data_IF_038458914153
#
_entry.id   IF_038458914153
#
_cell.length_a   1.000
_cell.length_b   1.000
_cell.length_c   1.000
_cell.angle_alpha   90.00
_cell.angle_beta   90.00
_cell.angle_gamma   90.00
#
_symmetry.space_group_name_H-M   'P 1'
#
loop_
_entity.id
_entity.type
_entity.pdbx_description
1 polymer ?
#
# COMPACT_ATOMS: atom_id res chain seq x y z
N UNK A 1 4.25 2.57 20.44
CA UNK A 1 4.74 2.68 21.59
C UNK A 1 6.36 1.84 21.66
N UNK A 2 7.09 2.82 21.53
CA UNK A 2 8.55 1.62 22.62
C UNK A 2 9.06 2.38 23.72
N UNK A 3 9.52 1.29 23.96
CA UNK A 3 10.05 1.09 25.80
C UNK A 3 8.69 1.73 26.64
N UNK A 4 7.04 1.09 26.01
CA UNK A 4 6.23 1.78 27.04
C UNK A 4 5.50 3.33 26.74
N UNK A 5 6.89 4.09 25.62
CA UNK A 5 6.23 5.33 25.72
C UNK A 5 5.38 5.74 24.39
N UNK A 6 4.13 6.22 24.55
CA UNK A 6 3.52 6.06 23.03
C UNK A 6 4.11 7.59 22.00
N UNK A 7 4.87 6.91 20.91
CA UNK A 7 5.25 7.93 19.73
C UNK A 7 4.13 7.85 18.86
N UNK A 8 3.53 9.15 18.33
CA UNK A 8 2.54 9.46 17.36
C UNK A 8 3.29 9.29 16.07
N UNK A 9 2.58 8.34 15.57
CA UNK A 9 3.45 7.99 13.81
C UNK A 9 2.16 8.77 12.49
N UNK A 10 1.84 10.53 13.27
CA UNK A 10 1.53 11.33 12.56
C UNK A 10 2.40 11.66 11.38
N UNK A 11 3.30 12.06 11.93
CA UNK A 11 4.76 12.92 11.41
C UNK A 11 5.33 11.73 10.49
N UNK A 12 5.13 10.57 10.52
CA UNK A 12 6.03 9.73 9.80
C UNK A 12 5.38 8.92 8.80
N UNK A 13 5.81 8.93 7.04
CA UNK A 13 5.55 8.57 6.12
C UNK A 13 5.49 6.94 6.29
N UNK A 14 4.19 6.39 6.42
CA UNK A 14 4.55 4.78 6.31
C UNK A 14 5.24 4.66 4.59
N UNK A 15 5.76 3.80 4.93
CA UNK A 15 6.92 3.11 3.52
C UNK A 15 5.75 2.90 2.70
N UNK A 16 5.70 2.81 1.36
CA UNK A 16 5.17 2.46 0.38
C UNK A 16 5.05 0.72 0.46
N UNK A 17 3.85 0.28 0.19
CA UNK A 17 3.79 -1.21 0.02
C UNK A 17 4.78 -2.16 -0.36
N UNK A 18 5.49 -1.64 -1.29
CA UNK A 18 6.53 -2.23 -2.19
C UNK A 18 7.82 -2.46 -1.41
N UNK A 19 7.93 -2.06 -0.27
CA UNK A 19 9.27 -2.03 -0.02
C UNK A 19 9.28 -3.26 1.62
N UNK A 20 8.26 -3.64 2.17
CA UNK A 20 8.88 -4.73 2.99
C UNK A 20 7.34 -5.50 3.11
N UNK A 21 8.00 -6.92 1.95
CA UNK A 21 7.30 -8.07 1.75
C UNK A 21 6.62 -8.58 3.27
N UNK A 22 7.25 -8.56 4.79
CA UNK A 22 6.47 -9.56 5.75
C UNK A 22 6.82 -9.00 7.33
N UNK A 23 6.76 -7.66 7.11
CA UNK A 23 7.44 -6.90 8.94
C UNK A 23 6.75 -5.14 8.11
N UNK A 24 6.21 -4.67 9.42
CA UNK A 24 6.15 -3.33 9.45
C UNK A 24 7.15 -2.52 9.02
N UNK A 25 7.07 -1.58 8.81
CA UNK A 25 8.15 -0.48 8.12
C UNK A 25 8.09 1.13 7.68
N UNK A 26 8.85 1.27 8.92
CA UNK A 26 8.25 3.17 8.52
C UNK A 26 9.95 3.93 7.46
N UNK A 27 9.37 5.11 7.19
CA UNK A 27 10.68 6.11 6.79
C UNK A 27 10.37 7.18 8.15
N UNK A 28 11.59 7.51 8.54
CA UNK A 28 11.77 8.39 9.47
C UNK A 28 13.02 9.31 9.29
N UNK A 29 12.97 10.39 9.98
CA UNK A 29 14.34 11.75 9.99
C UNK A 29 15.85 10.95 10.54
N UNK A 30 16.38 11.07 9.79
CA UNK A 30 17.85 10.50 10.47
C UNK A 30 18.50 11.21 11.58
N UNK A 31 18.68 10.34 12.64
CA UNK A 31 18.89 10.55 13.92
C UNK A 31 17.88 11.09 14.84
N UNK A 32 16.55 11.27 14.32
CA UNK A 32 15.37 11.52 15.26
C UNK A 32 15.01 10.01 15.85
N UNK A 33 14.14 10.07 17.06
CA UNK A 33 13.86 9.03 17.80
C UNK A 33 13.43 7.49 17.40
N UNK A 34 12.64 7.33 16.19
CA UNK A 34 12.68 6.57 15.67
C UNK A 34 13.63 5.65 15.63
N UNK A 35 14.15 6.35 14.74
CA UNK A 35 15.86 5.99 13.94
C UNK A 35 16.72 4.96 14.94
N UNK A 36 17.00 6.12 16.19
CA UNK A 36 17.89 5.95 17.49
C UNK A 36 16.99 5.04 18.13
N UNK A 37 16.10 4.92 18.53
CA UNK A 37 15.11 3.69 18.49
C UNK A 37 15.74 1.99 17.94
N UNK A 38 15.53 2.44 16.84
CA UNK A 38 15.90 1.24 16.12
C UNK A 38 17.24 0.81 16.20
N UNK A 39 18.28 2.05 15.79
CA UNK A 39 20.05 1.50 15.85
C UNK A 39 19.83 1.13 16.91
N UNK A 40 19.45 1.11 18.48
CA UNK A 40 19.54 0.69 19.83
C UNK A 40 18.81 -0.79 20.21
N UNK A 41 18.00 -0.72 19.07
CA UNK A 41 17.16 -1.91 18.92
C UNK A 41 16.16 -1.99 19.80
N UNK A 42 15.29 -1.04 20.64
CA UNK A 42 14.20 -1.32 21.23
C UNK A 42 13.39 -1.77 21.11
N UNK A 43 12.40 -2.26 21.88
CA UNK A 43 11.33 -3.03 22.13
C UNK A 43 10.03 -2.24 21.95
N UNK A 44 8.93 -2.44 20.84
CA UNK A 44 7.86 -1.49 20.76
C UNK A 44 6.91 -2.37 20.19
N UNK A 45 5.89 -1.42 20.21
CA UNK A 45 4.32 -2.03 19.92
C UNK A 45 3.66 -1.10 19.01
N UNK A 46 3.17 -1.21 17.84
CA UNK A 46 2.30 -1.16 16.68
C UNK A 46 0.88 -1.55 16.93
N UNK A 47 -0.04 -0.53 17.02
CA UNK A 47 -1.26 -1.08 17.25
C UNK A 47 -2.11 -0.25 15.91
N UNK A 48 -2.49 -1.14 14.95
CA UNK A 48 -3.24 -0.93 14.02
C UNK A 48 -5.06 -1.10 13.83
N UNK A 49 -5.70 -0.05 13.79
CA UNK A 49 -7.56 -0.27 14.12
C UNK A 49 -7.63 0.00 12.24
N UNK A 50 -8.33 -1.13 12.08
CA UNK A 50 -8.82 -1.43 11.19
C UNK A 50 -10.11 -0.23 10.82
N UNK A 51 -9.80 0.46 9.99
CA UNK A 51 -10.11 1.65 8.62
C UNK A 51 -11.53 1.00 8.07
N UNK A 52 -11.92 -0.36 7.62
CA UNK A 52 -13.14 -0.88 7.18
C UNK A 52 -14.14 -1.38 8.45
N UNK A 53 -13.69 -2.25 9.02
CA UNK A 53 -14.68 -2.74 10.51
C UNK A 53 -15.14 -1.75 11.75
N UNK A 54 -13.76 -1.35 11.55
CA UNK A 54 -13.18 -0.06 13.19
C UNK A 54 -13.61 -0.74 14.51
N UNK A 55 -13.88 -2.08 14.42
CA UNK A 55 -14.01 -2.79 15.71
C UNK A 55 -12.70 -4.20 16.13
N UNK A 56 -11.80 -3.91 15.06
CA UNK A 56 -10.62 -4.58 14.68
C UNK A 56 -9.18 -4.30 14.99
N UNK A 57 -8.78 -4.29 16.08
CA UNK A 57 -7.67 -4.07 16.42
C UNK A 57 -6.42 -4.98 16.42
N UNK A 58 -5.11 -4.85 15.68
CA UNK A 58 -4.34 -5.29 15.56
C UNK A 58 -3.06 -5.01 16.22
N UNK A 59 -2.33 -5.73 17.16
CA UNK A 59 -1.52 -5.63 18.03
C UNK A 59 0.00 -6.25 17.56
N UNK A 60 1.28 -5.32 17.48
CA UNK A 60 2.01 -6.41 16.64
C UNK A 60 2.93 -5.82 17.33
N UNK A 61 4.23 -6.73 18.03
CA UNK A 61 4.55 -6.63 19.38
C UNK A 61 6.25 -7.04 18.67
N UNK A 62 7.55 -6.22 19.23
CA UNK A 62 8.83 -6.64 18.10
C UNK A 62 9.95 -5.75 18.32
N UNK A 63 10.68 -6.31 17.93
CA UNK A 63 12.30 -4.91 18.03
C UNK A 63 12.36 -4.08 16.94
N UNK A 64 12.20 -2.76 17.17
CA UNK A 64 12.86 -2.16 16.13
C UNK A 64 14.10 -2.33 15.43
N UNK A 65 14.13 -2.35 14.56
CA UNK A 65 15.90 -2.22 13.47
C UNK A 65 15.61 -1.13 12.45
N UNK A 66 17.32 -0.37 12.80
CA UNK A 66 17.15 0.32 11.80
C UNK A 66 18.22 -0.08 10.65
N UNK A 67 17.96 -0.01 9.57
CA UNK A 67 18.06 -0.97 8.11
C UNK A 67 19.41 -0.27 6.60
N UNK A 68 19.01 0.54 6.92
CA UNK A 68 19.56 1.90 5.94
C UNK A 68 18.99 3.36 5.75
N UNK A 69 20.05 4.18 5.27
CA UNK A 69 19.51 5.96 4.61
C UNK A 69 18.94 5.56 3.52
N UNK A 70 17.92 6.65 2.88
CA UNK A 70 17.28 6.53 1.46
C UNK A 70 17.40 7.96 1.12
N UNK A 71 17.93 8.21 0.21
CA UNK A 71 18.01 10.32 -0.08
C UNK A 71 16.78 10.08 -1.53
N UNK A 72 16.05 10.79 -1.65
CA UNK A 72 15.43 11.06 -2.46
C UNK A 72 15.68 11.93 -3.38
N UNK A 73 16.00 11.73 -5.35
CA UNK A 73 16.42 12.43 -5.91
C UNK A 73 16.06 13.71 -6.17
N UNK A 74 14.47 13.90 -5.72
CA UNK A 74 13.67 15.01 -6.11
C UNK A 74 13.89 15.98 -5.22
N UNK A 75 14.06 15.69 -4.26
CA UNK A 75 14.28 16.61 -2.62
C UNK A 75 15.97 16.80 -1.84
N UNK A 76 16.28 16.16 -2.25
CA UNK A 76 17.67 15.84 -1.26
C UNK A 76 17.56 15.61 0.26
N UNK A 77 16.08 15.24 0.02
CA UNK A 77 16.06 14.65 2.19
C UNK A 77 16.48 13.64 1.87
N UNK A 78 17.12 13.21 3.06
CA UNK A 78 17.83 11.58 3.59
C UNK A 78 16.91 11.22 4.67
N UNK A 79 15.86 9.99 4.67
CA UNK A 79 15.01 9.06 5.31
C UNK A 79 15.81 8.27 5.94
N UNK A 80 15.46 7.95 6.95
CA UNK A 80 16.10 6.54 7.86
C UNK A 80 15.04 5.24 7.88
N UNK A 81 15.49 4.22 7.42
CA UNK A 81 14.39 3.32 7.27
C UNK A 81 14.55 2.27 8.50
N UNK A 82 13.35 1.84 9.14
CA UNK A 82 13.20 1.30 10.16
C UNK A 82 11.94 0.20 10.27
N UNK A 83 12.60 -0.96 10.26
CA UNK A 83 11.68 -2.01 10.56
C UNK A 83 11.33 -2.56 11.76
N UNK A 84 10.44 -3.02 11.97
CA UNK A 84 9.62 -4.01 13.15
C UNK A 84 9.83 -5.18 12.79
N UNK A 85 10.68 -6.26 13.36
CA UNK A 85 11.00 -7.07 13.13
C UNK A 85 10.09 -7.89 14.51
N UNK A 86 8.88 -8.69 13.93
CA UNK A 86 8.02 -9.04 14.52
C UNK A 86 8.68 -10.15 15.77
N UNK A 87 7.90 -10.26 17.13
CA UNK A 87 8.34 -11.60 18.16
C UNK A 87 6.77 -11.47 18.82
N UNK A 88 5.24 -10.79 18.21
CA UNK A 88 4.30 -11.44 18.50
C UNK A 88 3.33 -10.80 17.78
N UNK A 89 2.14 -11.37 17.47
CA UNK A 89 0.48 -10.68 16.44
C UNK A 89 -0.22 -10.71 17.30
N UNK A 90 -0.88 -10.14 17.75
CA UNK A 90 -2.21 -10.63 18.22
C UNK A 90 -3.55 -9.63 17.77
N UNK A 91 -4.29 -10.01 16.84
CA UNK A 91 -6.09 -9.43 16.89
C UNK A 91 -7.25 -9.62 17.57
N UNK A 92 -7.51 -8.32 17.59
CA UNK A 92 -8.46 -7.89 18.98
C UNK A 92 -9.32 -7.62 18.23
N UNK A 93 -10.62 -8.89 18.07
CA UNK A 93 -11.57 -8.77 17.52
C UNK A 93 -13.01 -8.85 18.40
N UNK A 94 -13.74 -8.46 18.40
CA UNK A 94 -15.03 -8.24 19.70
C UNK A 94 -14.50 -8.44 21.20
N UNK A 95 -13.54 -7.63 21.21
CA UNK A 95 -13.03 -7.80 22.88
C UNK A 95 -11.85 -9.17 23.22
N UNK A 96 -12.20 -10.14 21.97
CA UNK A 96 -11.41 -11.50 21.94
C UNK A 96 -9.64 -11.58 21.76
N UNK A 97 -8.67 -11.68 22.77
CA UNK A 97 -7.58 -11.60 21.71
C UNK A 97 -7.18 -12.94 21.15
N UNK A 98 -6.80 -12.81 20.09
CA UNK A 98 -6.64 -13.63 19.08
C UNK A 98 -5.12 -13.51 18.85
N UNK A 99 -4.61 -14.92 19.48
CA UNK A 99 -2.99 -14.57 18.91
C UNK A 99 -2.84 -15.20 17.37
N UNK A 100 -1.82 -14.59 16.40
CA UNK A 100 -1.52 -15.19 15.46
C UNK A 100 -0.31 -15.10 15.00
N UNK A 101 -0.40 -16.37 14.36
CA UNK A 101 1.10 -16.62 14.34
C UNK A 101 1.70 -16.06 13.22
N UNK A 102 3.10 -15.95 13.83
CA UNK A 102 4.21 -14.90 12.69
C UNK A 102 4.10 -15.53 11.24
N UNK A 103 4.02 -16.49 10.98
CA UNK A 103 4.38 -17.47 9.91
C UNK A 103 3.11 -17.39 8.64
N UNK A 104 2.10 -16.91 9.64
CA UNK A 104 0.69 -16.59 8.65
C UNK A 104 0.52 -15.27 8.70
N UNK A 105 0.78 -14.28 9.34
CA UNK A 105 0.95 -12.81 9.15
C UNK A 105 1.94 -12.48 8.53
N UNK A 106 3.14 -12.93 8.37
CA UNK A 106 4.08 -12.49 6.87
C UNK A 106 3.45 -13.70 5.69
N UNK A 107 2.61 -14.18 5.62
CA UNK A 107 2.51 -15.24 4.39
C UNK A 107 3.05 -14.54 3.12
N UNK A 108 3.49 -14.66 2.29
CA UNK A 108 3.57 -13.93 0.82
C UNK A 108 2.12 -13.96 -0.14
N UNK A 109 1.50 -14.75 0.19
CA UNK A 109 0.02 -15.24 -0.47
C UNK A 109 -0.87 -13.91 0.22
N UNK A 110 -0.66 -13.59 1.94
CA UNK A 110 -1.27 -12.07 1.72
C UNK A 110 -1.04 -10.53 1.05
N UNK A 111 0.24 -10.72 0.22
CA UNK A 111 0.46 -9.46 -0.16
C UNK A 111 -0.80 -8.94 -0.72
N UNK A 112 -1.36 -9.74 -1.99
CA UNK A 112 -2.42 -9.36 -2.47
C UNK A 112 -3.67 -9.28 -1.94
N UNK A 113 -4.16 -8.19 -1.13
CA UNK A 113 -5.30 -8.57 -0.02
C UNK A 113 -5.79 -7.52 -0.34
N UNK A 114 -7.49 -7.59 0.19
CA UNK A 114 -8.37 -6.43 -0.30
C UNK A 114 -7.61 -5.04 -0.30
N UNK A 115 -7.15 -4.75 1.12
CA UNK A 115 -6.25 -3.59 1.11
C UNK A 115 -5.18 -2.97 0.23
N UNK A 116 -4.70 -3.81 -0.16
CA UNK A 116 -3.49 -3.50 -1.24
C UNK A 116 -4.07 -3.22 -2.34
N UNK A 117 -5.39 -3.90 -3.07
CA UNK A 117 -5.67 -3.64 -4.25
C UNK A 117 -6.48 -1.81 -3.38
N UNK A 118 -7.01 -1.59 -2.91
CA UNK A 118 -7.83 -0.20 -2.55
C UNK A 118 -6.57 0.68 -2.28
N UNK A 119 -5.73 0.75 -1.95
CA UNK A 119 -4.86 1.44 -1.83
C UNK A 119 -3.95 1.90 -3.40
N UNK A 120 -3.66 0.87 -3.71
CA UNK A 120 -3.23 0.49 -5.53
C UNK A 120 -4.51 1.57 -6.28
N UNK A 121 -5.95 1.00 -5.87
CA UNK A 121 -6.60 2.02 -6.50
C UNK A 121 -7.02 4.09 -6.20
N UNK A 122 -6.93 3.79 -5.28
CA UNK A 122 -6.58 5.02 -4.54
C UNK A 122 -5.24 6.11 -5.05
N UNK A 123 -4.68 5.35 -5.10
CA UNK A 123 -3.07 6.19 -5.91
C UNK A 123 -3.33 6.33 -7.40
N UNK A 124 -4.02 5.60 -8.15
CA UNK A 124 -4.18 5.63 -9.30
C UNK A 124 -5.14 6.34 -9.54
N UNK A 125 -6.58 6.52 -8.85
CA UNK A 125 -7.22 7.69 -9.30
C UNK A 125 -6.52 8.89 -8.89
N UNK A 126 -6.17 8.97 -8.11
CA UNK A 126 -5.84 10.03 -7.26
C UNK A 126 -4.54 11.00 -8.41
N UNK A 127 -3.30 9.77 -8.75
CA UNK A 127 -2.09 10.32 -9.44
C UNK A 127 -2.09 10.66 -10.69
N UNK A 128 -2.92 9.12 -11.12
CA UNK A 128 -2.75 8.81 -12.70
C UNK A 128 -4.17 9.37 -13.92
N UNK A 129 -4.65 10.30 -13.50
CA UNK A 129 -6.05 10.58 -13.95
C UNK A 129 -5.74 10.76 -15.56
N UNK A 130 -5.15 11.31 -15.91
CA UNK A 130 -4.83 11.23 -17.62
C UNK A 130 -4.17 9.84 -18.04
N UNK A 131 -3.23 9.24 -17.96
CA UNK A 131 -3.03 8.04 -17.84
C UNK A 131 -4.35 7.10 -18.26
N UNK A 132 -5.45 7.29 -16.77
CA UNK A 132 -6.12 6.59 -17.26
C UNK A 132 -7.22 6.56 -18.26
N UNK A 133 -7.60 8.24 -18.99
CA UNK A 133 -7.96 8.69 -20.07
C UNK A 133 -7.69 8.25 -21.20
N UNK A 134 -6.09 7.93 -21.49
CA UNK A 134 -5.52 7.69 -22.08
C UNK A 134 -5.58 5.98 -22.39
N UNK A 135 -6.10 5.40 -21.42
CA UNK A 135 -5.80 4.05 -21.08
C UNK A 135 -7.10 3.69 -21.89
N UNK A 136 -8.16 4.27 -21.35
CA UNK A 136 -9.61 4.15 -21.96
C UNK A 136 -9.91 4.61 -23.38
N UNK A 137 -9.16 5.59 -23.94
CA UNK A 137 -8.93 5.72 -25.07
C UNK A 137 -8.87 4.94 -26.34
N UNK A 138 -7.67 4.38 -25.25
CA UNK A 138 -6.79 3.20 -26.27
C UNK A 138 -7.62 1.69 -26.37
N UNK A 139 -8.66 1.54 -25.66
CA UNK A 139 -9.22 0.34 -25.14
C UNK A 139 -10.66 0.58 -25.98
N UNK A 140 -11.54 1.28 -26.38
CA UNK A 140 -12.49 2.12 -26.22
C UNK A 140 -12.86 2.15 -27.39
N UNK A 141 -11.75 2.93 -28.05
CA UNK A 141 -11.88 3.52 -29.85
C UNK A 141 -12.62 5.11 -29.60
N UNK A 142 -12.58 5.45 -27.49
CA UNK A 142 -12.86 6.49 -27.55
C UNK A 142 -11.82 7.52 -28.39
N UNK A 143 -11.96 8.87 -28.65
CA UNK A 143 -11.46 10.02 -28.68
C UNK A 143 -10.95 10.69 -27.33
N UNK A 144 -9.69 10.65 -26.97
CA UNK A 144 -9.30 10.76 -25.14
C UNK A 144 -9.92 12.30 -25.01
N UNK A 145 -10.21 13.46 -25.93
CA UNK A 145 -10.57 14.56 -25.87
C UNK A 145 -12.28 14.51 -25.42
N UNK A 146 -12.88 13.52 -26.08
CA UNK A 146 -14.24 13.36 -25.56
C UNK A 146 -14.52 12.38 -23.95
N UNK A 147 -13.40 12.33 -23.71
CA UNK A 147 -13.14 11.40 -22.00
C UNK A 147 -13.39 12.93 -20.81
N UNK A 148 -13.97 13.48 -20.33
CA UNK A 148 -13.92 14.36 -19.30
C UNK A 148 -12.95 13.48 -18.45
N UNK A 149 -13.38 12.40 -17.88
CA UNK A 149 -12.34 11.77 -16.72
C UNK A 149 -12.88 10.11 -16.78
N UNK A 150 -11.06 9.91 -16.27
CA UNK A 150 -11.81 8.04 -15.94
C UNK A 150 -11.18 7.80 -14.80
N UNK A 151 -11.48 6.74 -14.25
CA UNK A 151 -10.97 5.77 -12.72
C UNK A 151 -11.39 4.95 -13.11
N UNK A 152 -10.28 3.82 -12.06
CA UNK A 152 -10.61 2.80 -11.80
C UNK A 152 -11.51 2.72 -10.42
N UNK A 153 -12.34 1.70 -10.61
CA UNK A 153 -13.64 1.27 -10.06
C UNK A 153 -13.84 0.22 -9.15
N UNK A 154 -12.78 -0.89 -9.71
CA UNK A 154 -12.32 -2.15 -8.94
C UNK A 154 -11.17 -2.69 -9.34
N UNK A 155 -10.56 -3.43 -8.93
CA UNK A 155 -9.05 -3.97 -9.05
C UNK A 155 -8.99 -5.09 -7.89
N UNK A 156 -8.31 -6.33 -8.58
CA UNK A 156 -8.03 -7.54 -7.97
C UNK A 156 -7.00 -7.81 -8.92
N UNK A 157 -6.54 -9.60 -8.27
CA UNK A 157 -5.31 -9.93 -8.93
C UNK A 157 -5.51 -9.56 -10.41
N UNK A 158 -6.50 -10.61 -11.37
CA UNK A 158 -6.87 -10.75 -12.43
C UNK A 158 -7.99 -10.07 -13.24
N UNK A 159 -7.93 -8.54 -12.56
CA UNK A 159 -9.16 -7.95 -13.61
C UNK A 159 -8.86 -6.36 -12.90
N UNK A 160 -9.27 -5.56 -14.16
CA UNK A 160 -9.41 -3.83 -13.66
C UNK A 160 -11.01 -3.68 -14.14
N UNK A 161 -11.26 -2.78 -13.37
CA UNK A 161 -12.65 -1.92 -13.88
C UNK A 161 -12.43 -0.88 -13.62
N UNK A 162 -12.68 -0.18 -14.99
CA UNK A 162 -12.83 1.28 -15.75
C UNK A 162 -14.26 1.91 -15.58
N UNK A 163 -14.07 3.05 -15.11
CA UNK A 163 -15.58 4.22 -15.87
C UNK A 163 -14.77 5.34 -15.87
N UNK A 164 -15.49 5.76 -16.88
CA UNK A 164 -15.74 6.99 -17.37
C UNK A 164 -16.97 7.88 -17.62
N UNK A 165 -16.55 9.04 -17.82
CA UNK A 165 -17.61 9.94 -18.60
C UNK A 165 -17.41 10.61 -19.58
N UNK A 166 -18.29 10.86 -20.89
CA UNK A 166 -17.67 11.84 -21.92
C UNK A 166 -19.08 12.34 -21.93
N UNK A 167 -19.33 13.37 -22.95
CA UNK A 167 -20.51 14.33 -22.84
C UNK A 167 -21.90 13.55 -23.08
N UNK A 168 -21.82 11.94 -23.89
CA UNK A 168 -22.88 11.48 -23.95
C UNK A 168 -23.34 10.66 -22.67
N UNK A 169 -22.19 10.44 -21.65
CA UNK A 169 -22.83 10.12 -20.22
C UNK A 169 -21.28 8.97 -20.05
N UNK A 170 -22.35 8.28 -18.58
CA UNK A 170 -21.45 7.50 -17.48
C UNK A 170 -21.25 6.16 -18.45
N UNK A 171 -19.59 5.73 -18.87
CA UNK A 171 -19.67 4.32 -19.36
C UNK A 171 -18.93 3.65 -18.59
N UNK A 172 -18.89 2.31 -18.16
CA UNK A 172 -17.89 1.49 -17.64
C UNK A 172 -17.23 0.50 -18.55
N UNK A 173 -15.99 -0.07 -18.45
CA UNK A 173 -15.27 -1.55 -19.07
C UNK A 173 -14.74 -2.23 -18.11
N UNK A 174 -14.73 -3.74 -18.50
CA UNK A 174 -13.88 -4.29 -17.37
C UNK A 174 -12.63 -5.07 -18.48
N UNK A 175 -11.26 -4.63 -17.73
CA UNK A 175 -10.36 -5.49 -18.78
C UNK A 175 -9.89 -6.86 -17.43
N UNK A 176 -9.75 -8.03 -18.25
CA UNK A 176 -9.06 -9.12 -17.49
C UNK A 176 -7.55 -8.91 -18.32
N UNK A 177 -6.75 -9.30 -16.97
CA UNK A 177 -5.14 -9.59 -17.25
C UNK A 177 -5.03 -11.08 -18.27
N UNK A 178 -3.80 -10.83 -18.83
CA UNK A 178 -3.81 -12.33 -19.26
C UNK A 178 -3.42 -13.80 -18.43
N UNK A 179 -3.69 -12.89 -17.24
CA UNK A 179 -3.19 -14.13 -16.40
C UNK A 179 -3.44 -13.38 -14.75
N UNK A 180 -3.68 -13.88 -13.76
CA UNK A 180 -3.88 -13.72 -12.12
C UNK A 180 -2.47 -12.66 -12.30
N UNK A 181 -2.03 -11.57 -11.45
CA UNK A 181 -1.20 -11.40 -10.62
C UNK A 181 -0.61 -12.12 -9.47
N UNK A 182 0.87 -12.39 -8.96
CA UNK A 182 1.06 -13.37 -8.21
C UNK A 182 1.54 -12.35 -7.01
N UNK A 183 2.37 -11.31 -7.54
CA UNK A 183 2.77 -10.69 -6.57
C UNK A 183 2.46 -9.20 -6.97
N UNK A 184 2.39 -8.39 -5.80
CA UNK A 184 2.35 -6.59 -6.19
C UNK A 184 3.50 -6.07 -7.16
N UNK A 185 4.51 -6.68 -7.34
CA UNK A 185 5.21 -5.90 -8.54
C UNK A 185 4.94 -6.65 -9.80
N UNK A 186 4.56 -7.95 -9.74
CA UNK A 186 3.34 -8.61 -10.81
C UNK A 186 2.25 -8.01 -11.33
N UNK A 187 1.48 -7.56 -10.15
CA UNK A 187 0.44 -6.31 -10.35
C UNK A 187 0.95 -5.31 -11.24
N UNK A 188 1.66 -4.57 -11.05
CA UNK A 188 2.39 -3.31 -11.42
C UNK A 188 2.94 -3.73 -13.08
N UNK A 189 3.03 -4.78 -12.88
CA UNK A 189 3.86 -4.83 -14.59
C UNK A 189 2.47 -5.41 -15.72
N UNK A 190 1.19 -5.97 -14.75
CA UNK A 190 0.20 -6.09 -15.87
C UNK A 190 -0.82 -5.18 -16.14
N UNK A 191 -0.50 -4.64 -14.57
CA UNK A 191 -1.25 -2.97 -15.20
C UNK A 191 -0.98 -1.85 -16.14
N UNK A 192 1.03 -1.92 -16.32
CA UNK A 192 1.59 -0.90 -17.27
C UNK A 192 0.99 -1.98 -18.57
N UNK A 193 1.27 -3.12 -18.69
CA UNK A 193 0.86 -3.63 -19.95
C UNK A 193 -0.14 -3.72 -20.27
N UNK A 194 -1.56 -3.76 -19.18
CA UNK A 194 -3.13 -3.65 -19.51
C UNK A 194 -3.76 -2.19 -19.74
N UNK A 195 -2.65 -1.37 -19.63
CA UNK A 195 -3.73 0.46 -18.99
C UNK A 195 -3.23 1.16 -19.82
N UNK A 196 -1.69 1.62 -18.73
CA UNK A 196 -0.86 2.34 -19.99
C UNK A 196 0.53 2.29 -19.12
N UNK A 197 1.78 2.46 -20.10
CA UNK A 197 3.06 1.80 -19.51
C UNK A 197 3.59 3.31 -18.37
N UNK A 198 2.87 4.40 -18.14
CA UNK A 198 3.27 5.25 -17.45
C UNK A 198 2.69 5.51 -15.76
N UNK A 199 2.16 3.69 -15.31
CA UNK A 199 1.07 3.26 -14.08
C UNK A 199 2.58 3.35 -13.45
N UNK A 200 2.28 3.50 -11.75
CA UNK A 200 3.33 2.93 -11.07
C UNK A 200 2.98 1.83 -9.98
#
# INVERSE_FOLDING_TARGET
MVDGVEFPVDDESPAGPQDWPNAPGFLCKPGGDLALAAQRQHDAVLILTSAITHNETLRLSGRLRWTRSESCDCCAESLDRVVLELTDVILERDSKQIPVRISDFTNPALQLNPGFFRRCQDHLNHYHGDDLRAAVATHTHTLVEDIIGAQLVDLDAGRVGLQWVTPDGAMSARLDFSRPAHDPDDLGHLLRQSLHPNLC
#
